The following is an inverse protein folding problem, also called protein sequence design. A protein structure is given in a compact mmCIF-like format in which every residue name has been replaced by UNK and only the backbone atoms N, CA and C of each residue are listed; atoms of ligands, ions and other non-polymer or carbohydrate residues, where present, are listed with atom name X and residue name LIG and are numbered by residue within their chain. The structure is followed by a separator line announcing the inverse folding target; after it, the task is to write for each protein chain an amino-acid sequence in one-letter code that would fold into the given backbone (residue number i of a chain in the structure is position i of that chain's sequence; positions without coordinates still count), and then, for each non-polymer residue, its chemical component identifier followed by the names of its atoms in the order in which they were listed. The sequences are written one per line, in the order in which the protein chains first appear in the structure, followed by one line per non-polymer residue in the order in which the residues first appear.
data_IF_950184012573
#
_entry.id   IF_950184012573
#
_cell.length_a   1.000
_cell.length_b   1.000
_cell.length_c   1.000
_cell.angle_alpha   90.00
_cell.angle_beta   90.00
_cell.angle_gamma   90.00
#
_symmetry.space_group_name_H-M   'P 1'
#
loop_
_entity.id
_entity.type
_entity.pdbx_description
1 polymer ?
#
# COMPACT_ATOMS: atom_id res chain seq x y z
N UNK A 1 18.34 -6.46 -3.90
CA UNK A 1 17.85 -5.08 -3.98
C UNK A 1 16.66 -5.20 -2.50
N UNK A 2 16.52 -4.01 -1.79
CA UNK A 2 15.36 -3.86 -0.99
C UNK A 2 13.87 -3.27 -1.45
N UNK A 3 13.00 -3.37 -1.20
CA UNK A 3 11.93 -2.47 -1.61
C UNK A 3 12.36 -1.13 -1.42
N UNK A 4 12.82 -0.61 -0.32
CA UNK A 4 13.28 0.80 -0.24
C UNK A 4 14.28 1.00 -1.41
N UNK A 5 15.36 0.35 -1.99
CA UNK A 5 16.11 0.68 -2.85
C UNK A 5 15.93 0.17 -4.06
N UNK A 6 14.54 -0.35 -4.39
CA UNK A 6 13.70 -0.73 -5.67
C UNK A 6 13.17 1.12 -5.84
N UNK A 7 11.90 1.29 -5.23
CA UNK A 7 12.13 3.00 -5.30
C UNK A 7 12.31 3.93 -5.24
N UNK A 8 13.64 4.07 -4.92
CA UNK A 8 14.90 4.97 -4.82
C UNK A 8 14.85 4.88 -6.23
N UNK A 9 15.43 3.80 -6.84
CA UNK A 9 15.66 3.84 -8.23
C UNK A 9 14.62 4.22 -8.99
N UNK A 10 13.31 4.32 -9.00
CA UNK A 10 11.93 4.41 -9.83
C UNK A 10 11.68 5.98 -9.19
N UNK A 11 12.45 7.02 -8.71
CA UNK A 11 12.59 8.31 -8.06
C UNK A 11 11.21 8.53 -6.53
N UNK A 12 10.83 7.61 -6.43
CA UNK A 12 10.53 7.47 -5.29
C UNK A 12 11.17 7.32 -3.46
N UNK A 13 11.11 8.22 -2.70
CA UNK A 13 11.74 8.13 -1.68
C UNK A 13 10.90 7.59 -0.21
N UNK A 14 10.44 6.63 -0.06
CA UNK A 14 9.48 6.15 1.38
C UNK A 14 9.65 7.06 2.33
N UNK A 15 8.19 7.13 2.67
CA UNK A 15 7.74 7.91 3.57
C UNK A 15 7.08 7.77 5.15
N UNK A 16 7.37 6.05 5.21
CA UNK A 16 6.86 5.36 6.33
C UNK A 16 7.23 3.77 6.52
N UNK A 17 6.68 3.59 7.17
CA UNK A 17 6.87 2.04 7.76
C UNK A 17 6.49 0.92 7.17
N UNK A 18 4.92 1.31 6.33
CA UNK A 18 3.65 0.36 5.98
C UNK A 18 4.71 -1.00 5.06
N UNK A 19 5.62 -0.68 4.52
CA UNK A 19 6.46 -1.53 3.99
C UNK A 19 7.01 -2.91 5.03
N UNK A 20 7.46 -2.37 5.86
CA UNK A 20 8.50 -3.08 6.79
C UNK A 20 6.94 -3.89 7.94
N UNK A 21 5.67 -3.19 8.47
CA UNK A 21 4.78 -3.39 8.96
C UNK A 21 3.94 -4.74 8.37
N UNK A 22 3.53 -4.63 6.85
CA UNK A 22 3.03 -5.46 6.10
C UNK A 22 3.82 -6.61 6.05
N UNK A 23 5.10 -6.28 6.04
CA UNK A 23 5.96 -7.89 5.92
C UNK A 23 6.47 -8.17 7.09
N UNK A 24 5.90 -7.27 8.51
CA UNK A 24 5.88 -8.24 9.84
C UNK A 24 4.68 -8.98 9.49
N UNK A 25 3.53 -8.19 9.49
CA UNK A 25 2.20 -8.57 9.32
C UNK A 25 1.89 -10.15 9.07
N UNK A 26 2.52 -10.11 7.64
CA UNK A 26 2.82 -11.67 6.18
C UNK A 26 3.33 -12.69 7.53
N UNK A 27 3.98 -12.16 8.31
CA UNK A 27 4.11 -13.54 9.29
C UNK A 27 3.40 -14.13 10.24
N UNK A 28 2.36 -13.60 10.29
CA UNK A 28 0.94 -14.01 11.23
C UNK A 28 -0.16 -14.02 10.75
N UNK A 29 -0.08 -14.43 9.11
CA UNK A 29 -1.12 -14.73 8.34
C UNK A 29 -2.30 -13.98 8.16
N UNK A 30 -3.48 -13.57 7.76
CA UNK A 30 -4.48 -13.10 7.08
C UNK A 30 -5.16 -12.09 7.93
N UNK A 31 -5.36 -12.47 9.11
CA UNK A 31 -6.08 -11.43 10.27
C UNK A 31 -5.34 -10.11 10.89
N UNK A 32 -3.44 -10.65 10.97
CA UNK A 32 -2.48 -9.65 11.35
C UNK A 32 -2.47 -8.90 9.81
N UNK A 33 -2.55 -9.08 8.43
CA UNK A 33 -2.55 -8.06 7.50
C UNK A 33 -3.58 -7.44 7.55
N UNK A 34 -5.09 -7.80 7.89
CA UNK A 34 -6.44 -7.05 7.45
C UNK A 34 -6.24 -6.04 8.77
N UNK A 35 -5.69 -6.02 9.81
CA UNK A 35 -5.58 -5.58 11.29
C UNK A 35 -4.44 -4.08 11.07
N UNK A 36 -3.01 -4.73 10.24
CA UNK A 36 -2.24 -3.52 9.82
C UNK A 36 -3.18 -2.93 8.57
N UNK A 37 -3.74 -3.20 8.25
CA UNK A 37 -4.68 -2.25 7.13
C UNK A 37 -5.32 -1.60 7.77
N UNK A 38 -6.31 -2.45 8.48
CA UNK A 38 -7.70 -1.13 9.22
C UNK A 38 -6.81 0.31 10.18
N UNK A 39 -5.49 -0.06 10.89
CA UNK A 39 -4.88 0.66 11.72
C UNK A 39 -4.35 1.81 10.94
N UNK A 40 -2.91 1.38 9.90
CA UNK A 40 -2.87 2.21 8.69
C UNK A 40 -3.86 3.10 7.98
N UNK A 41 -4.98 2.04 7.66
CA UNK A 41 -6.14 2.91 6.75
C UNK A 41 -6.73 4.06 7.23
N UNK A 42 -7.11 3.95 8.69
CA UNK A 42 -7.64 4.90 9.36
C UNK A 42 -6.86 5.89 9.84
N UNK A 43 -5.85 5.63 10.63
CA UNK A 43 -4.97 7.04 11.02
C UNK A 43 -4.72 7.98 9.73
N UNK A 44 -4.05 7.11 8.41
CA UNK A 44 -3.36 7.80 7.73
C UNK A 44 -4.72 8.50 6.39
N UNK A 45 -5.56 7.84 6.20
CA UNK A 45 -6.14 7.90 4.83
C UNK A 45 -6.42 9.32 3.90
N UNK A 46 -6.01 10.76 5.19
CA UNK A 46 -6.43 11.86 4.98
C UNK A 46 -5.13 12.51 4.65
N UNK A 47 -4.05 12.07 4.99
CA UNK A 47 -2.70 12.53 4.50
C UNK A 47 -2.77 11.59 2.99
N UNK A 48 -2.62 12.41 2.35
CA UNK A 48 -3.19 12.02 0.67
C UNK A 48 -1.19 11.42 0.35
N UNK A 49 -0.14 11.93 0.53
CA UNK A 49 0.89 11.28 0.58
C UNK A 49 1.07 9.88 1.34
N UNK A 50 0.54 9.70 2.43
CA UNK A 50 0.72 8.60 3.19
C UNK A 50 -0.42 7.35 2.43
N UNK A 51 -1.36 7.57 1.99
CA UNK A 51 -2.32 7.05 1.48
C UNK A 51 -2.04 6.54 0.50
N UNK A 52 -1.21 7.28 -0.63
CA UNK A 52 -0.30 7.07 -2.15
C UNK A 52 0.43 6.32 -1.55
N UNK A 53 1.05 5.76 -0.57
CA UNK A 53 2.55 5.07 -0.31
C UNK A 53 1.59 3.97 0.15
N UNK A 54 1.14 3.67 0.91
CA UNK A 54 -0.45 2.61 1.39
C UNK A 54 -0.38 2.23 0.25
N UNK A 55 -1.35 2.35 -0.60
CA UNK A 55 -2.05 1.99 -1.59
C UNK A 55 -0.54 1.20 -2.94
N UNK A 56 0.35 1.66 -2.94
CA UNK A 56 1.70 1.40 -3.47
C UNK A 56 1.77 0.27 -2.56
N UNK A 57 2.23 -0.22 -1.86
CA UNK A 57 2.87 -0.73 -0.56
C UNK A 57 1.29 -1.98 -0.78
N UNK A 58 0.65 -1.91 -0.94
CA UNK A 58 -0.77 -2.99 -0.85
C UNK A 58 -0.44 -3.57 -2.19
N UNK A 59 -0.15 -2.79 -2.95
CA UNK A 59 -0.04 -3.25 -4.48
C UNK A 59 1.22 -4.14 -4.81
N UNK A 60 2.30 -3.75 -4.66
CA UNK A 60 3.40 -4.51 -4.38
C UNK A 60 3.22 -6.02 -3.11
N UNK A 61 2.52 -5.81 -2.58
CA UNK A 61 2.57 -7.28 -1.48
C UNK A 61 1.63 -8.02 -2.31
N UNK A 62 0.78 -7.54 -3.20
CA UNK A 62 0.10 -8.37 -4.21
C UNK A 62 1.17 -9.10 -4.78
N UNK A 63 1.81 -8.55 -6.00
CA UNK A 63 2.75 -9.16 -6.46
C UNK A 63 3.64 -9.77 -5.83
N UNK A 64 4.58 -9.54 -4.75
CA UNK A 64 5.10 -10.43 -3.64
C UNK A 64 4.67 -11.81 -3.51
N UNK A 65 3.21 -12.11 -3.10
CA UNK A 65 2.36 -13.29 -3.19
C UNK A 65 1.94 -13.29 -4.27
N UNK A 66 2.08 -13.10 -5.37
CA UNK A 66 0.48 -13.72 -6.23
C UNK A 66 0.86 -15.43 -6.98
N UNK A 67 2.60 -16.06 -6.82
CA UNK A 67 2.88 -17.02 -6.92
C UNK A 67 2.76 -17.94 -5.57
N UNK A 68 2.96 -17.40 -4.89
CA UNK A 68 3.40 -18.15 -3.37
C UNK A 68 2.12 -18.87 -2.48
N UNK A 69 1.66 -17.67 -2.32
CA UNK A 69 0.29 -17.58 -1.20
C UNK A 69 -1.10 -16.82 -1.74
N UNK A 70 -1.85 -17.31 -2.73
CA UNK A 70 -3.05 -16.89 -3.69
C UNK A 70 -3.50 -16.38 -3.01
N UNK A 71 -3.80 -16.81 -1.35
CA UNK A 71 -5.18 -16.30 -0.62
C UNK A 71 -4.75 -14.77 0.32
N UNK A 72 -3.37 -15.01 0.54
CA UNK A 72 -2.90 -14.04 0.79
C UNK A 72 -2.72 -12.81 -0.06
N UNK A 73 -2.57 -13.23 -1.40
CA UNK A 73 -2.62 -11.91 -2.53
C UNK A 73 -3.91 -11.53 -3.06
N UNK A 74 -5.01 -12.22 -2.51
CA UNK A 74 -6.66 -11.74 -2.97
C UNK A 74 -6.92 -11.00 -1.39
N UNK A 75 -6.62 -11.23 -0.41
CA UNK A 75 -6.43 -10.25 0.35
C UNK A 75 -6.07 -8.76 -0.22
N UNK A 76 -4.10 -8.79 -0.01
CA UNK A 76 -4.08 -7.91 -0.67
C UNK A 76 -4.70 -6.93 -1.66
N UNK A 77 -5.03 -7.97 -2.57
CA UNK A 77 -5.79 -6.91 -3.54
C UNK A 77 -7.24 -6.25 -3.36
N UNK A 78 -7.87 -6.86 -2.29
CA UNK A 78 -9.23 -6.32 -1.79
C UNK A 78 -8.87 -5.21 -0.99
N UNK A 79 -7.45 -5.06 -0.03
CA UNK A 79 -7.20 -3.69 0.24
C UNK A 79 -7.04 -3.10 -0.09
N UNK A 80 -5.91 -3.20 -1.30
CA UNK A 80 -5.81 -2.35 -2.67
C UNK A 80 -6.76 -1.56 -2.87
N UNK A 81 -7.84 -2.55 -3.54
CA UNK A 81 -9.16 -1.55 -3.96
C UNK A 81 -10.15 -1.18 -3.03
N UNK A 82 -10.07 -0.87 -1.96
CA UNK A 82 -10.43 -0.32 -1.07
C UNK A 82 -10.03 0.89 -0.33
N UNK A 83 -8.68 0.94 -0.62
CA UNK A 83 -8.14 2.23 -0.35
C UNK A 83 -7.56 2.75 -1.74
N UNK A 84 -7.63 2.17 -3.33
CA UNK A 84 -7.21 3.35 -4.22
C UNK A 84 -8.77 3.61 -4.85
N UNK A 85 -10.12 3.19 -4.12
CA UNK A 85 -11.39 3.46 -4.51
C UNK A 85 -11.50 5.34 -3.13
N UNK A 86 -10.84 4.68 -2.26
CA UNK A 86 -11.39 6.06 -1.22
C UNK A 86 -10.46 7.17 -1.94
N UNK A 87 -9.52 7.05 -2.75
CA UNK A 87 -8.14 8.25 -3.04
C UNK A 87 -8.65 8.95 -4.01
N UNK A 88 -9.57 7.58 -4.96
CA UNK A 88 -10.34 8.20 -6.59
C UNK A 88 -11.59 9.27 -6.01
N UNK A 89 -12.03 8.81 -5.19
CA UNK A 89 -13.30 9.42 -4.42
C UNK A 89 -13.24 10.64 -3.58
N UNK A 90 -11.89 11.06 -3.11
CA UNK A 90 -11.79 11.51 -2.27
C UNK A 90 -10.93 12.55 -1.95
N UNK A 91 -9.37 12.40 -3.03
CA UNK A 91 -8.69 13.15 -3.45
C UNK A 91 -9.04 14.41 -4.53
N UNK A 92 -8.69 15.69 -4.50
CA UNK A 92 -8.68 16.48 -5.48
C UNK A 92 -7.82 17.52 -6.23
N UNK A 93 -7.63 17.77 -7.06
CA UNK A 93 -6.35 19.12 -7.68
C UNK A 93 -5.06 18.26 -7.19
N UNK A 94 -3.73 19.16 -6.62
CA UNK A 94 -2.82 18.85 -6.91
C UNK A 94 -2.81 17.32 -5.92
N UNK A 95 -3.51 17.10 -5.19
CA UNK A 95 -3.26 15.66 -4.21
C UNK A 95 -3.89 14.47 -5.34
N UNK A 96 -4.31 14.34 -6.41
CA UNK A 96 -4.86 13.48 -6.97
C UNK A 96 -3.88 13.34 -8.45
N UNK A 97 -3.34 14.56 -8.52
CA UNK A 97 -2.34 14.59 -9.75
C UNK A 97 -1.14 14.16 -8.97
N UNK A 98 -0.26 14.06 -7.79
CA UNK A 98 0.27 13.08 -7.21
C UNK A 98 -0.48 11.96 -6.67
N UNK A 99 -1.32 11.84 -6.77
CA UNK A 99 -1.33 10.37 -6.18
C UNK A 99 -1.22 9.45 -7.72
N UNK A 100 -1.85 9.72 -8.99
CA UNK A 100 -1.80 9.39 -10.42
C UNK A 100 -0.35 9.34 -10.85
N UNK A 101 0.78 10.34 -10.41
CA UNK A 101 2.13 10.67 -10.79
C UNK A 101 3.18 9.36 -10.09
N UNK A 102 2.82 8.91 -9.10
CA UNK A 102 3.36 8.32 -8.12
C UNK A 102 2.58 6.50 -8.18
N UNK A 103 1.50 6.40 -8.65
CA UNK A 103 1.17 5.04 -9.00
C UNK A 103 0.92 4.29 -10.37
N UNK A 104 1.37 5.60 -11.20
CA UNK A 104 1.33 4.97 -12.68
C UNK A 104 2.73 4.23 -13.03
#
# INVERSE_FOLDING_TARGET
MTFREFMAENGYTLQTTFWSDFSIADRFGLPAVQDTFNRAFAEWKKNYKYLTELILVLNHKIWQHYKADPEMAKLYNSLWMQADQYAIENLKGSELEYYYEVTD
#
